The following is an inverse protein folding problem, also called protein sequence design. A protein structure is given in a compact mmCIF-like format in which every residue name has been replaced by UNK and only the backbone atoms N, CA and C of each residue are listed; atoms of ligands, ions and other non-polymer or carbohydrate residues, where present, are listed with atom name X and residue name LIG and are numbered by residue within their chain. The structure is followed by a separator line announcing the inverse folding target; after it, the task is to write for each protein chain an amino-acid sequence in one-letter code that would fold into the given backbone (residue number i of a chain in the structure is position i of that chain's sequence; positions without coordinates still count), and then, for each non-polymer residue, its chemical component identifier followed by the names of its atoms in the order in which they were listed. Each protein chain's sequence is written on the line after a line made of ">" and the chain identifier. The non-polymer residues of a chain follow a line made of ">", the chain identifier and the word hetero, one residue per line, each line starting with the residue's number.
data_IF_672917961406
#
_entry.id   IF_672917961406
#
_cell.length_a   1.000
_cell.length_b   1.000
_cell.length_c   1.000
_cell.angle_alpha   90.00
_cell.angle_beta   90.00
_cell.angle_gamma   90.00
#
_symmetry.space_group_name_H-M   'P 1'
#
loop_
_entity.id
_entity.type
_entity.pdbx_description
1 polymer ?
#
# COMPACT_ATOMS: atom_id res chain seq x y z
N UNK A 1 38.49 -17.13 -20.06
CA UNK A 1 37.30 -16.57 -19.61
C UNK A 1 36.25 -17.49 -18.93
N UNK A 2 35.98 -18.67 -18.54
CA UNK A 2 35.21 -19.92 -18.10
C UNK A 2 36.17 -19.69 -16.57
N UNK A 3 37.25 -19.63 -16.55
CA UNK A 3 38.16 -19.63 -15.00
C UNK A 3 37.91 -18.48 -14.35
N UNK A 4 37.89 -17.26 -15.36
CA UNK A 4 37.82 -15.88 -14.75
C UNK A 4 36.63 -15.62 -14.21
N UNK A 5 35.67 -16.42 -14.47
CA UNK A 5 33.96 -15.70 -13.89
C UNK A 5 34.13 -16.74 -13.01
N UNK A 6 34.32 -18.01 -13.11
CA UNK A 6 34.75 -18.89 -11.85
C UNK A 6 35.31 -18.07 -10.26
N UNK A 7 36.12 -17.60 -10.78
CA UNK A 7 37.13 -17.43 -9.39
C UNK A 7 36.29 -15.70 -9.23
N UNK A 8 35.65 -15.17 -9.71
CA UNK A 8 35.01 -13.89 -9.81
C UNK A 8 33.52 -14.65 -8.81
N UNK A 9 33.27 -15.53 -9.16
CA UNK A 9 32.17 -15.45 -8.19
C UNK A 9 32.47 -16.19 -7.26
N UNK A 10 33.88 -16.97 -6.93
CA UNK A 10 34.32 -17.71 -5.81
C UNK A 10 34.71 -16.76 -4.87
N UNK A 11 34.87 -15.59 -5.13
CA UNK A 11 35.34 -14.24 -4.08
C UNK A 11 34.12 -14.02 -3.63
N UNK A 12 33.30 -13.53 -4.24
CA UNK A 12 31.69 -12.69 -3.89
C UNK A 12 31.03 -14.04 -2.56
N UNK A 13 30.78 -14.89 -3.35
CA UNK A 13 30.27 -16.01 -2.36
C UNK A 13 31.32 -16.08 -1.34
N UNK A 14 32.63 -15.96 -0.92
CA UNK A 14 33.36 -16.08 0.43
C UNK A 14 32.92 -14.80 0.91
N UNK A 15 33.13 -13.70 0.57
CA UNK A 15 32.43 -12.52 1.07
C UNK A 15 30.75 -12.44 1.90
N UNK A 16 30.11 -13.07 1.03
CA UNK A 16 29.00 -13.21 1.37
C UNK A 16 29.00 -14.00 2.61
N UNK A 17 29.42 -15.30 2.37
CA UNK A 17 29.67 -16.30 3.74
C UNK A 17 29.89 -15.67 5.04
N UNK A 18 30.98 -14.76 4.84
CA UNK A 18 31.63 -14.36 5.76
C UNK A 18 30.55 -13.09 6.17
N UNK A 19 30.12 -12.62 5.44
CA UNK A 19 28.99 -11.97 6.30
C UNK A 19 27.82 -11.91 6.85
N UNK A 20 27.36 -13.32 6.35
CA UNK A 20 26.65 -13.94 6.85
C UNK A 20 26.61 -14.64 8.55
N UNK A 21 27.73 -15.13 8.65
CA UNK A 21 28.77 -15.64 9.63
C UNK A 21 28.92 -14.37 10.91
N UNK A 22 29.25 -13.83 10.42
CA UNK A 22 29.12 -12.64 11.33
C UNK A 22 27.98 -11.82 11.60
N UNK A 23 27.34 -11.44 11.02
CA UNK A 23 25.42 -11.15 10.79
C UNK A 23 25.49 -12.32 11.95
N UNK A 24 24.98 -13.39 11.86
CA UNK A 24 24.09 -14.30 12.74
C UNK A 24 24.87 -14.41 14.35
N UNK A 25 26.56 -14.00 14.45
CA UNK A 25 27.27 -13.82 15.70
C UNK A 25 26.92 -12.59 16.56
N UNK A 26 26.30 -11.51 15.96
CA UNK A 26 25.95 -10.13 16.37
C UNK A 26 24.65 -10.59 17.68
N UNK A 27 25.09 -9.87 19.07
CA UNK A 27 24.63 -10.27 20.13
C UNK A 27 22.83 -9.62 19.71
N UNK A 28 22.85 -8.50 19.42
CA UNK A 28 21.88 -7.78 18.93
C UNK A 28 20.54 -8.03 17.62
N UNK A 29 21.34 -9.38 16.75
CA UNK A 29 20.75 -10.18 16.11
C UNK A 29 20.13 -11.23 16.49
N UNK A 30 20.22 -11.47 17.81
CA UNK A 30 19.80 -12.47 18.43
C UNK A 30 18.88 -12.29 19.66
N UNK A 31 18.83 -11.22 20.09
CA UNK A 31 17.59 -10.65 20.34
C UNK A 31 16.39 -9.99 19.48
N UNK A 32 16.82 -9.34 18.35
CA UNK A 32 15.79 -9.13 17.22
C UNK A 32 14.97 -10.23 16.82
N UNK A 33 16.07 -11.67 16.56
CA UNK A 33 15.40 -12.32 16.14
C UNK A 33 14.63 -13.43 17.38
N UNK A 34 14.90 -12.99 18.43
CA UNK A 34 14.31 -13.99 18.90
C UNK A 34 12.44 -13.21 19.46
N UNK A 35 12.76 -11.68 19.56
CA UNK A 35 11.77 -11.37 19.04
C UNK A 35 10.80 -11.36 17.84
N UNK A 36 11.49 -11.35 17.10
CA UNK A 36 10.85 -11.89 15.62
C UNK A 36 10.54 -13.28 15.91
N UNK A 37 10.77 -14.39 16.34
CA UNK A 37 10.30 -15.65 17.03
C UNK A 37 8.89 -15.53 17.77
N UNK A 38 8.86 -15.01 18.73
CA UNK A 38 7.70 -14.60 19.25
C UNK A 38 6.44 -13.70 18.72
N UNK A 39 6.90 -13.02 17.74
CA UNK A 39 6.09 -12.23 17.34
C UNK A 39 5.53 -13.17 15.75
N UNK A 40 6.08 -13.97 15.45
CA UNK A 40 5.72 -15.13 14.64
C UNK A 40 4.73 -15.61 15.34
N UNK A 41 5.27 -16.66 16.10
CA UNK A 41 4.24 -17.57 16.90
C UNK A 41 3.60 -17.17 17.99
N UNK A 42 3.50 -16.05 18.71
CA UNK A 42 2.72 -15.72 19.76
C UNK A 42 1.47 -14.75 18.78
N UNK A 43 1.77 -13.67 18.24
CA UNK A 43 0.64 -12.53 17.19
C UNK A 43 -0.65 -13.44 16.63
N UNK A 44 -0.35 -15.00 15.58
CA UNK A 44 -0.92 -15.43 15.00
C UNK A 44 -2.03 -16.17 15.96
N UNK A 45 -1.60 -16.21 17.30
CA UNK A 45 -2.53 -17.41 18.22
C UNK A 45 -2.99 -16.72 19.23
N UNK A 46 -2.82 -15.58 19.45
CA UNK A 46 -3.06 -14.53 20.54
C UNK A 46 -4.16 -13.47 20.61
N UNK A 47 -4.19 -13.03 18.77
CA UNK A 47 -4.70 -11.88 18.07
C UNK A 47 -6.07 -12.48 17.74
N UNK A 48 -7.17 -12.02 19.01
CA UNK A 48 -8.28 -12.04 18.89
C UNK A 48 -8.65 -11.19 17.54
N UNK A 49 -9.91 -12.09 16.87
CA UNK A 49 -10.80 -11.52 16.20
C UNK A 49 -12.30 -11.11 16.65
N UNK A 50 -13.02 -10.30 15.53
CA UNK A 50 -14.49 -9.44 16.01
C UNK A 50 -15.14 -10.70 15.92
N UNK A 51 -14.84 -12.01 16.43
CA UNK A 51 -16.16 -13.51 16.43
C UNK A 51 -16.09 -14.19 15.23
N UNK A 52 -15.80 -12.97 13.95
CA UNK A 52 -15.86 -13.61 12.47
C UNK A 52 -14.69 -14.87 12.02
N UNK A 53 -14.91 -15.45 11.08
CA UNK A 53 -13.62 -15.99 10.50
C UNK A 53 -13.46 -15.19 9.54
N UNK A 54 -13.36 -14.01 8.85
CA UNK A 54 -13.19 -12.94 8.06
C UNK A 54 -12.41 -12.25 8.90
N UNK A 55 -12.73 -11.46 9.81
CA UNK A 55 -12.26 -10.56 10.59
C UNK A 55 -10.96 -11.21 11.79
N UNK A 56 -10.99 -12.62 12.64
CA UNK A 56 -10.11 -12.65 12.61
C UNK A 56 -8.59 -12.75 11.86
N UNK A 57 -9.10 -13.61 10.52
CA UNK A 57 -8.21 -13.68 9.65
C UNK A 57 -7.23 -12.55 9.06
N UNK A 58 -8.13 -11.32 8.75
CA UNK A 58 -7.84 -10.12 8.59
C UNK A 58 -6.86 -9.19 9.53
N UNK A 59 -7.30 -9.62 10.52
CA UNK A 59 -6.66 -9.07 11.76
C UNK A 59 -5.18 -10.07 12.31
N UNK A 60 -5.77 -10.91 12.25
CA UNK A 60 -4.35 -11.68 12.22
C UNK A 60 -3.49 -11.61 11.32
N UNK A 61 -3.71 -11.85 9.71
CA UNK A 61 -3.00 -11.03 8.92
C UNK A 61 -2.44 -9.92 9.12
N UNK A 62 -3.17 -9.14 8.99
CA UNK A 62 -2.34 -7.58 9.32
C UNK A 62 -1.01 -7.45 10.46
N UNK A 63 -1.75 -8.10 11.32
CA UNK A 63 -0.91 -7.32 12.77
C UNK A 63 -0.08 -8.37 12.87
N UNK A 64 0.12 -9.30 12.32
CA UNK A 64 1.45 -10.83 12.74
C UNK A 64 2.29 -10.58 11.04
N UNK A 65 1.51 -9.88 10.09
CA UNK A 65 2.79 -9.89 8.82
C UNK A 65 3.55 -8.22 9.13
N UNK A 66 2.79 -7.28 9.68
CA UNK A 66 2.86 -6.29 9.31
C UNK A 66 4.01 -6.24 10.84
N UNK A 67 3.75 -6.70 11.80
CA UNK A 67 5.09 -6.59 12.85
C UNK A 67 6.44 -7.37 12.77
N UNK A 68 5.73 -8.47 12.09
CA UNK A 68 7.00 -9.25 11.59
C UNK A 68 8.13 -8.87 10.05
N UNK A 69 7.77 -8.02 9.77
CA UNK A 69 8.11 -6.88 8.28
C UNK A 69 8.72 -6.13 9.35
N UNK A 70 8.22 -5.31 10.05
CA UNK A 70 9.06 -3.84 10.37
C UNK A 70 10.25 -4.50 11.47
N UNK A 71 9.92 -5.47 12.25
CA UNK A 71 11.33 -6.02 13.33
C UNK A 71 12.43 -6.83 12.20
N UNK A 72 12.12 -7.35 11.47
CA UNK A 72 13.11 -8.15 10.35
C UNK A 72 13.99 -6.60 9.28
N UNK A 73 12.90 -5.60 8.90
CA UNK A 73 13.24 -4.32 8.11
C UNK A 73 14.09 -3.70 9.58
N UNK A 74 14.18 -3.85 10.65
CA UNK A 74 14.88 -3.12 11.77
C UNK A 74 16.03 -4.32 12.08
N UNK A 75 15.69 -5.21 11.83
CA UNK A 75 17.11 -6.30 11.90
C UNK A 75 18.06 -6.19 10.55
N UNK A 76 17.37 -5.53 9.65
CA UNK A 76 18.38 -5.18 8.49
C UNK A 76 19.24 -4.12 8.10
N UNK A 77 18.19 -3.25 8.67
CA UNK A 77 19.05 -2.33 8.42
C UNK A 77 19.80 -1.65 9.66
N UNK A 78 19.94 -2.16 11.20
CA UNK A 78 21.13 -2.56 11.66
C UNK A 78 22.09 -3.14 11.05
N UNK A 79 21.62 -4.41 11.04
CA UNK A 79 23.17 -5.35 10.45
C UNK A 79 23.66 -4.50 9.35
N UNK A 80 22.89 -4.49 7.98
CA UNK A 80 23.27 -3.79 7.57
C UNK A 80 24.24 -2.37 7.85
N UNK A 81 23.51 -1.40 8.49
CA UNK A 81 24.76 -0.10 9.29
C UNK A 81 26.09 -0.97 9.94
N UNK A 82 26.06 -1.84 10.05
CA UNK A 82 26.88 -2.21 11.05
C UNK A 82 28.31 -3.36 10.34
N UNK A 83 27.86 -3.76 9.53
CA UNK A 83 28.13 -4.89 8.96
C UNK A 83 30.25 -4.54 8.10
N UNK A 84 29.63 -3.16 7.34
CA UNK A 84 30.78 -2.71 7.32
C UNK A 84 31.31 -1.37 7.83
N UNK A 85 30.90 -0.38 8.80
CA UNK A 85 31.15 -0.10 9.91
C UNK A 85 32.33 -0.19 10.84
N UNK A 86 31.81 -1.76 11.17
CA UNK A 86 32.67 -2.36 12.30
C UNK A 86 33.84 -3.01 11.78
N UNK A 87 33.92 -3.68 10.61
CA UNK A 87 34.74 -4.23 9.91
C UNK A 87 36.19 -2.96 9.70
N UNK A 88 35.85 -2.01 9.37
CA UNK A 88 36.29 -1.03 8.91
C UNK A 88 36.78 0.35 11.20
N UNK A 89 36.33 0.16 11.75
CA UNK A 89 36.60 0.49 12.77
C UNK A 89 37.55 -0.75 13.19
N UNK A 90 37.30 -2.14 13.02
CA UNK A 90 38.28 -3.00 14.00
C UNK A 90 39.51 -3.50 12.89
N UNK A 91 40.05 -2.62 12.12
CA UNK A 91 41.14 -2.78 11.03
C UNK A 91 41.03 -3.91 10.58
N UNK A 92 39.70 -4.94 10.77
CA UNK A 92 39.70 -6.02 9.73
C UNK A 92 39.25 -6.09 8.47
N UNK A 93 38.99 -5.26 7.66
CA UNK A 93 38.73 -4.56 6.47
C UNK A 93 39.97 -4.66 5.59
N UNK A 94 41.43 -4.35 6.25
CA UNK A 94 42.46 -4.37 5.94
C UNK A 94 43.16 -5.48 5.56
N UNK A 95 42.84 -6.77 5.55
CA UNK A 95 43.10 -8.06 5.12
C UNK A 95 42.26 -8.08 4.18
N UNK A 96 41.24 -7.73 3.59
CA UNK A 96 40.72 -7.80 2.59
C UNK A 96 40.74 -7.00 1.41
N UNK A 97 41.32 -5.62 2.11
CA UNK A 97 41.84 -4.55 0.80
C UNK A 97 43.54 -4.45 -0.17
N UNK A 98 44.12 -5.39 1.00
CA UNK A 98 45.41 -6.14 0.07
C UNK A 98 45.68 -7.47 -0.92
N UNK A 99 43.99 -7.70 -1.03
CA UNK A 99 43.67 -8.78 -2.03
C UNK A 99 43.48 -8.16 -2.82
N UNK A 100 43.97 -8.99 -4.38
CA UNK A 100 43.13 -8.00 -5.57
C UNK A 100 41.41 -7.98 -5.85
N UNK A 101 41.25 -7.58 -4.86
CA UNK A 101 39.58 -7.70 -4.95
C UNK A 101 38.86 -6.01 -5.10
N UNK A 102 38.29 -5.83 -6.06
CA UNK A 102 37.73 -4.20 -6.15
C UNK A 102 36.95 -3.98 -5.03
N UNK A 103 36.73 -3.32 -4.47
CA UNK A 103 35.56 -2.50 -3.39
C UNK A 103 34.20 -2.29 -3.85
N UNK A 104 34.45 -2.24 -4.65
CA UNK A 104 32.90 -2.60 -5.09
C UNK A 104 32.14 -4.02 -4.96
N UNK A 105 32.81 -4.98 -5.44
CA UNK A 105 32.66 -6.45 -5.07
C UNK A 105 32.46 -6.70 -3.00
N UNK A 106 33.19 -5.67 -2.79
CA UNK A 106 33.27 -5.86 -1.08
C UNK A 106 31.82 -5.43 -0.87
N UNK A 107 31.60 -4.73 -1.49
CA UNK A 107 30.55 -3.60 -1.06
C UNK A 107 28.48 -4.33 -1.13
N UNK A 108 29.01 -5.13 -2.58
CA UNK A 108 27.61 -5.57 -3.46
C UNK A 108 27.66 -7.47 -2.13
N UNK A 109 29.20 -7.82 -2.04
CA UNK A 109 29.06 -8.99 -1.28
C UNK A 109 28.46 -8.78 0.40
N UNK A 110 28.91 -7.65 0.95
CA UNK A 110 28.08 -7.31 1.89
C UNK A 110 26.75 -7.26 2.04
N UNK A 111 25.78 -5.90 1.05
CA UNK A 111 24.74 -6.08 0.67
C UNK A 111 23.68 -7.38 0.19
N UNK A 112 24.74 -8.31 -0.19
CA UNK A 112 23.90 -9.50 -0.82
C UNK A 112 24.06 -10.70 0.17
N UNK A 113 24.96 -10.28 1.42
CA UNK A 113 24.77 -11.27 2.63
C UNK A 113 23.73 -11.12 3.51
N UNK A 114 23.91 -9.57 3.99
CA UNK A 114 22.23 -9.41 4.83
C UNK A 114 21.30 -9.49 3.93
N UNK A 115 20.91 -8.97 2.54
CA UNK A 115 19.83 -9.43 1.74
C UNK A 115 19.37 -10.88 1.42
N UNK A 116 20.45 -11.36 1.48
CA UNK A 116 19.79 -12.73 1.35
C UNK A 116 19.34 -14.15 2.57
N UNK A 117 20.23 -12.94 3.71
CA UNK A 117 20.18 -13.87 4.67
C UNK A 117 18.58 -13.21 5.52
N UNK A 118 17.92 -11.79 5.57
CA UNK A 118 17.14 -11.35 5.63
C UNK A 118 16.11 -12.18 5.11
N UNK A 119 16.46 -11.98 3.10
CA UNK A 119 15.35 -12.42 3.27
C UNK A 119 14.48 -13.87 3.17
N UNK A 120 15.51 -14.51 3.49
CA UNK A 120 15.70 -16.00 3.94
C UNK A 120 14.70 -16.02 5.79
N UNK A 121 14.81 -15.63 6.13
CA UNK A 121 14.60 -15.15 7.53
C UNK A 121 12.57 -14.23 7.56
N UNK A 122 12.85 -13.58 6.44
CA UNK A 122 11.40 -13.25 6.33
C UNK A 122 10.58 -14.27 5.67
N UNK A 123 10.72 -15.04 4.26
CA UNK A 123 10.33 -16.10 3.53
C UNK A 123 9.54 -17.25 4.54
N UNK A 124 10.71 -17.88 5.59
CA UNK A 124 10.59 -18.96 6.14
C UNK A 124 9.30 -18.07 7.38
N UNK A 125 9.54 -17.14 7.94
CA UNK A 125 8.83 -16.20 9.18
C UNK A 125 7.36 -16.61 8.34
N UNK A 126 7.20 -15.96 6.80
CA UNK A 126 5.69 -15.52 5.89
C UNK A 126 5.53 -17.29 5.80
N UNK A 127 6.02 -18.26 5.79
CA UNK A 127 5.43 -19.43 5.42
C UNK A 127 4.84 -19.97 6.86
N UNK A 128 5.06 -19.61 7.99
CA UNK A 128 5.19 -19.89 9.39
C UNK A 128 3.96 -20.15 9.87
N UNK A 129 4.11 -18.11 9.51
CA UNK A 129 2.80 -17.45 9.67
C UNK A 129 1.22 -17.56 8.84
N UNK A 130 1.33 -18.03 7.80
CA UNK A 130 0.14 -18.45 6.90
C UNK A 130 -0.05 -20.06 7.22
N UNK A 131 0.98 -20.83 7.62
CA UNK A 131 0.79 -21.87 8.14
C UNK A 131 -0.13 -22.11 9.37
N UNK A 132 -0.34 -21.50 10.20
CA UNK A 132 -0.38 -21.38 11.49
C UNK A 132 -1.82 -20.32 11.51
N UNK A 133 -2.16 -19.33 10.60
CA UNK A 133 -3.45 -19.09 10.15
C UNK A 133 -4.23 -19.42 9.95
N UNK A 134 -3.49 -20.49 9.04
CA UNK A 134 -4.17 -21.36 7.94
C UNK A 134 -4.76 -22.66 8.99
N UNK A 135 -4.02 -23.20 9.93
CA UNK A 135 -4.39 -24.19 10.96
C UNK A 135 -5.84 -23.56 12.19
N UNK A 136 -5.41 -22.31 12.51
CA UNK A 136 -6.14 -21.65 13.23
C UNK A 136 -7.49 -21.64 12.97
N UNK A 137 -7.75 -20.89 11.51
CA UNK A 137 -9.02 -21.52 10.84
C UNK A 137 -9.48 -22.53 10.73
N UNK A 138 -8.64 -23.27 10.19
CA UNK A 138 -9.14 -24.87 10.04
C UNK A 138 -9.85 -25.64 11.39
N UNK A 139 -9.40 -25.18 12.47
CA UNK A 139 -9.56 -25.46 14.00
C UNK A 139 -10.97 -24.89 14.78
N UNK A 140 -11.29 -23.49 13.58
CA UNK A 140 -12.57 -22.48 14.22
C UNK A 140 -13.39 -23.37 14.10
N UNK A 141 -14.64 -23.26 14.80
CA UNK A 141 -15.95 -23.51 14.26
C UNK A 141 -16.72 -23.21 13.83
N UNK A 142 -16.13 -22.73 12.61
CA UNK A 142 -17.55 -21.46 11.43
C UNK A 142 -18.10 -22.18 10.90
N UNK A 143 -19.08 -21.81 10.29
CA UNK A 143 -20.50 -22.01 9.74
C UNK A 143 -20.01 -22.30 8.59
N UNK A 144 -20.48 -23.07 7.66
CA UNK A 144 -19.80 -23.40 6.20
C UNK A 144 -20.42 -22.19 5.40
N UNK A 145 -21.17 -21.46 5.76
CA UNK A 145 -21.56 -19.77 5.16
C UNK A 145 -20.37 -18.86 5.33
N UNK A 146 -20.07 -18.81 6.57
CA UNK A 146 -18.63 -17.96 7.09
C UNK A 146 -17.72 -18.36 6.04
N UNK A 147 -17.21 -19.53 5.60
CA UNK A 147 -16.22 -20.62 5.30
C UNK A 147 -16.03 -20.06 3.61
N UNK A 148 -17.73 -20.32 3.41
CA UNK A 148 -17.78 -19.44 2.10
C UNK A 148 -17.19 -18.16 1.76
N UNK A 149 -17.71 -16.98 2.63
CA UNK A 149 -17.93 -15.76 2.34
C UNK A 149 -16.21 -15.88 2.57
N UNK A 150 -15.49 -16.47 3.57
CA UNK A 150 -14.29 -16.51 3.58
C UNK A 150 -13.09 -16.59 2.59
N UNK A 151 -13.31 -17.35 2.04
CA UNK A 151 -13.39 -17.94 0.25
C UNK A 151 -13.28 -16.97 -0.52
N UNK A 152 -14.42 -16.45 -0.76
CA UNK A 152 -14.91 -14.80 -1.76
C UNK A 152 -14.30 -13.98 -0.91
N UNK A 153 -13.95 -13.68 -0.10
CA UNK A 153 -13.61 -12.19 0.18
C UNK A 153 -11.81 -12.22 0.23
N UNK A 154 -11.39 -13.24 1.40
CA UNK A 154 -9.97 -12.81 2.07
C UNK A 154 -8.93 -13.49 1.60
N UNK A 155 -10.05 -15.09 0.91
CA UNK A 155 -9.07 -16.12 0.12
C UNK A 155 -8.60 -15.53 -0.84
N UNK A 156 -8.60 -14.59 -1.35
CA UNK A 156 -8.80 -14.29 -2.61
C UNK A 156 -7.66 -12.75 -3.29
N UNK A 157 -7.33 -12.61 -4.45
CA UNK A 157 -6.87 -11.36 -4.91
C UNK A 157 -7.96 -10.84 -5.35
N UNK A 158 -8.60 -9.85 -5.15
CA UNK A 158 -9.78 -8.90 -6.05
C UNK A 158 -8.95 -7.74 -6.07
N UNK A 159 -9.51 -7.74 -7.82
CA UNK A 159 -9.17 -5.90 -8.04
C UNK A 159 -9.87 -5.16 -7.86
N UNK A 160 -9.54 -3.84 -7.36
CA UNK A 160 -10.42 -2.72 -7.31
C UNK A 160 -11.05 -1.72 -8.43
N UNK A 161 -12.13 -1.82 -8.79
CA UNK A 161 -12.40 -0.70 -9.84
C UNK A 161 -12.95 0.42 -9.02
N UNK A 162 -12.55 1.29 -9.38
CA UNK A 162 -13.31 3.25 -8.93
C UNK A 162 -14.48 3.45 -10.17
N UNK A 163 -15.31 4.21 -9.79
CA UNK A 163 -16.26 4.70 -10.63
C UNK A 163 -15.79 5.57 -11.64
N UNK A 164 -16.40 5.69 -12.45
CA UNK A 164 -15.53 6.61 -13.78
C UNK A 164 -15.99 8.27 -12.75
N UNK A 165 -14.87 8.96 -12.92
CA UNK A 165 -15.41 10.35 -12.20
C UNK A 165 -15.50 11.54 -13.77
N UNK A 166 -16.60 11.81 -13.38
CA UNK A 166 -17.22 12.47 -14.28
C UNK A 166 -16.22 13.99 -14.55
N UNK A 167 -15.86 14.62 -15.80
CA UNK A 167 -14.98 15.75 -15.96
C UNK A 167 -16.04 17.19 -15.28
N UNK A 168 -15.82 17.09 -14.02
CA UNK A 168 -16.33 18.09 -12.72
C UNK A 168 -15.92 19.83 -13.83
N UNK A 169 -14.98 20.36 -13.87
CA UNK A 169 -14.85 21.59 -15.07
C UNK A 169 -15.20 21.71 -15.96
N UNK A 170 -15.67 20.29 -16.98
CA UNK A 170 -16.03 20.54 -18.35
C UNK A 170 -17.83 21.25 -17.11
N UNK A 171 -18.84 20.20 -16.42
CA UNK A 171 -19.84 20.43 -15.80
C UNK A 171 -19.83 21.47 -15.50
N UNK A 172 -18.79 22.51 -14.30
CA UNK A 172 -19.15 23.50 -13.50
C UNK A 172 -18.96 24.76 -15.25
N UNK A 173 -18.65 24.37 -16.30
CA UNK A 173 -18.79 25.53 -17.68
C UNK A 173 -19.46 25.59 -17.79
N UNK A 174 -20.24 24.39 -17.97
CA UNK A 174 -21.60 24.09 -18.85
C UNK A 174 -22.55 24.58 -17.80
N UNK A 175 -22.57 24.81 -16.53
CA UNK A 175 -23.35 25.43 -15.24
C UNK A 175 -23.13 26.72 -15.65
N UNK A 176 -22.16 27.23 -15.77
CA UNK A 176 -22.02 28.59 -15.63
C UNK A 176 -22.55 29.34 -17.27
N UNK A 177 -22.03 28.83 -18.32
CA UNK A 177 -22.68 29.51 -19.28
C UNK A 177 -24.54 29.31 -19.47
N UNK A 178 -24.77 27.72 -18.43
CA UNK A 178 -26.86 28.27 -18.68
C UNK A 178 -26.90 29.52 -17.69
N UNK A 179 -25.99 29.57 -16.50
CA UNK A 179 -26.09 30.52 -15.65
C UNK A 179 -26.07 32.10 -16.44
N UNK A 180 -25.70 32.40 -16.97
CA UNK A 180 -25.07 33.23 -17.29
C UNK A 180 -26.05 33.76 -19.02
N UNK A 181 -26.49 32.98 -19.84
CA UNK A 181 -27.67 32.92 -20.76
C UNK A 181 -28.87 33.15 -19.82
N UNK A 182 -29.03 32.60 -18.99
CA UNK A 182 -30.87 32.76 -18.22
C UNK A 182 -30.42 33.80 -17.61
N UNK A 183 -29.37 34.87 -17.28
CA UNK A 183 -29.31 36.51 -17.05
C UNK A 183 -29.28 36.43 -15.64
N UNK A 184 -29.15 35.21 -14.83
CA UNK A 184 -29.24 35.14 -13.16
C UNK A 184 -28.15 35.36 -13.02
N UNK A 185 -26.70 35.87 -13.58
CA UNK A 185 -25.24 36.21 -13.32
C UNK A 185 -24.72 37.90 -12.88
N UNK A 186 -24.60 37.92 -11.60
CA UNK A 186 -24.64 39.93 -11.59
C UNK A 186 -24.13 40.39 -12.47
N UNK A 187 -24.06 41.78 -13.53
CA UNK A 187 -23.29 42.08 -13.63
C UNK A 187 -21.97 42.74 -14.06
N UNK A 188 -21.37 42.49 -12.66
CA UNK A 188 -20.09 42.72 -12.15
C UNK A 188 -19.36 41.47 -11.40
N UNK A 189 -20.04 40.05 -11.38
CA UNK A 189 -19.55 39.00 -11.25
C UNK A 189 -18.23 38.71 -11.28
N UNK A 190 -17.03 38.71 -10.25
CA UNK A 190 -15.95 37.79 -10.86
C UNK A 190 -16.25 36.71 -11.75
N UNK A 191 -15.96 36.44 -12.67
CA UNK A 191 -16.02 34.92 -13.43
C UNK A 191 -14.81 33.71 -12.85
N UNK A 192 -13.98 34.18 -12.24
CA UNK A 192 -13.06 32.99 -11.52
C UNK A 192 -13.61 32.32 -10.58
N UNK A 193 -14.49 33.48 -9.48
CA UNK A 193 -14.55 33.11 -8.21
C UNK A 193 -15.78 32.19 -8.39
N UNK A 194 -16.79 32.88 -9.46
CA UNK A 194 -18.04 32.06 -9.79
C UNK A 194 -17.53 30.33 -10.19
N UNK A 195 -16.62 30.84 -11.57
CA UNK A 195 -16.40 28.98 -11.59
C UNK A 195 -15.49 28.35 -10.44
N UNK A 196 -15.36 28.96 -9.65
CA UNK A 196 -14.76 27.91 -8.95
C UNK A 196 -15.61 27.69 -7.42
N UNK A 197 -17.05 28.33 -6.94
CA UNK A 197 -17.54 28.14 -6.58
C UNK A 197 -18.68 26.92 -7.36
N UNK A 198 -18.81 27.32 -8.36
CA UNK A 198 -20.15 26.19 -9.66
C UNK A 198 -19.42 24.81 -9.49
N UNK A 199 -17.83 24.93 -9.47
CA UNK A 199 -17.21 23.36 -9.44
C UNK A 199 -16.92 22.99 -8.04
N UNK A 200 -17.20 23.85 -6.93
CA UNK A 200 -17.15 23.08 -5.65
C UNK A 200 -18.67 22.88 -5.53
N UNK A 201 -19.49 23.30 -5.74
CA UNK A 201 -21.07 22.89 -5.78
C UNK A 201 -21.17 21.32 -6.84
N UNK A 202 -20.50 21.46 -7.89
CA UNK A 202 -21.32 20.34 -8.83
C UNK A 202 -20.47 19.11 -8.40
N UNK A 203 -19.22 19.55 -7.89
CA UNK A 203 -18.69 18.06 -6.66
C UNK A 203 -19.32 17.69 -5.30
N UNK A 204 -20.14 18.78 -4.76
CA UNK A 204 -20.29 18.62 -3.44
C UNK A 204 -21.55 17.68 -3.35
N UNK A 205 -22.27 18.20 -5.39
CA UNK A 205 -23.58 17.45 -5.47
C UNK A 205 -23.41 15.86 -5.85
N UNK A 206 -21.93 15.76 -6.54
CA UNK A 206 -21.31 14.53 -7.41
C UNK A 206 -21.57 13.87 -6.13
N UNK A 207 -21.29 13.96 -4.50
CA UNK A 207 -20.85 12.93 -3.63
C UNK A 207 -22.54 12.52 -2.98
N UNK A 208 -23.21 13.87 -2.82
CA UNK A 208 -24.99 13.58 -1.87
C UNK A 208 -25.57 12.65 -2.80
N UNK A 209 -26.56 12.25 -2.17
CA UNK A 209 -27.99 11.06 -2.79
C UNK A 209 -28.53 11.87 -1.61
N UNK A 210 -29.64 12.86 -2.58
CA UNK A 210 -30.62 13.44 -1.51
C UNK A 210 -31.58 12.42 -1.47
N UNK A 211 -32.43 12.51 -0.55
CA UNK A 211 -33.52 12.07 0.09
C UNK A 211 -34.40 11.44 -1.37
N UNK A 212 -35.20 10.35 -1.55
CA UNK A 212 -35.78 10.21 -2.76
C UNK A 212 -35.46 10.05 -3.87
N UNK A 213 -33.87 10.48 -4.21
CA UNK A 213 -33.26 10.44 -5.13
C UNK A 213 -32.06 8.84 -5.23
N UNK A 214 -32.53 8.67 -6.84
CA UNK A 214 -31.23 7.72 -7.16
C UNK A 214 -29.93 8.32 -7.85
N UNK A 215 -29.00 7.60 -7.33
CA UNK A 215 -27.61 7.85 -8.21
C UNK A 215 -26.53 6.70 -8.52
N UNK A 216 -26.39 6.88 -9.82
CA UNK A 216 -25.34 6.18 -10.73
C UNK A 216 -24.08 6.21 -10.44
N UNK A 217 -23.45 4.91 -10.70
CA UNK A 217 -21.77 5.00 -10.84
C UNK A 217 -21.85 3.94 -11.86
N UNK A 218 -21.08 4.54 -12.76
CA UNK A 218 -20.26 3.93 -14.20
C UNK A 218 -19.24 3.11 -13.82
N UNK A 219 -18.85 1.78 -13.72
CA UNK A 219 -17.56 0.91 -13.47
C UNK A 219 -17.09 0.69 -14.91
N UNK A 220 -16.30 1.05 -15.65
CA UNK A 220 -15.50 0.46 -16.88
C UNK A 220 -14.33 -0.27 -16.83
N UNK A 221 -13.78 -0.99 -17.90
CA UNK A 221 -13.21 -2.14 -18.06
C UNK A 221 -13.24 -3.22 -16.70
N UNK A 222 -14.32 -3.45 -16.49
CA UNK A 222 -14.68 -4.69 -15.51
C UNK A 222 -14.65 -6.10 -16.52
N UNK A 223 -13.77 -6.64 -16.10
CA UNK A 223 -13.62 -8.05 -16.40
C UNK A 223 -13.94 -9.28 -15.22
N UNK A 224 -14.56 -9.71 -15.55
CA UNK A 224 -15.29 -11.14 -14.98
C UNK A 224 -14.68 -12.48 -15.50
N UNK A 225 -14.23 -13.17 -14.86
CA UNK A 225 -14.32 -14.86 -15.82
C UNK A 225 -14.76 -15.89 -15.95
N UNK A 226 -16.08 -15.69 -14.81
CA UNK A 226 -17.37 -16.57 -15.30
C UNK A 226 -18.58 -15.69 -14.96
N UNK A 227 -19.26 -15.22 -15.56
CA UNK A 227 -20.94 -14.42 -15.62
C UNK A 227 -21.64 -15.26 -13.68
N UNK A 228 -20.98 -16.31 -13.34
CA UNK A 228 -21.87 -16.89 -11.85
C UNK A 228 -20.67 -16.35 -11.54
N UNK A 229 -19.46 -16.08 -11.16
CA UNK A 229 -18.78 -15.60 -10.30
C UNK A 229 -19.15 -14.45 -9.29
N UNK A 230 -19.19 -14.43 -8.28
CA UNK A 230 -19.70 -13.45 -7.38
C UNK A 230 -18.05 -12.19 -7.02
N UNK A 231 -18.57 -10.89 -6.93
CA UNK A 231 -18.47 -9.41 -7.01
C UNK A 231 -18.32 -9.21 -6.27
N UNK A 232 -17.84 -8.27 -5.39
CA UNK A 232 -18.42 -7.54 -4.12
C UNK A 232 -18.16 -6.44 -4.44
N UNK A 233 -19.64 -5.51 -4.44
CA UNK A 233 -19.20 -3.62 -3.97
C UNK A 233 -18.89 -3.29 -2.62
N UNK A 234 -18.10 -2.63 -2.85
CA UNK A 234 -17.34 -2.08 -0.65
C UNK A 234 -18.22 -0.88 -0.71
N UNK A 235 -18.69 -0.37 -0.02
CA UNK A 235 -18.93 1.32 -0.09
C UNK A 235 -18.78 1.69 1.51
N UNK A 236 -19.11 2.88 1.43
CA UNK A 236 -19.32 3.81 3.18
C UNK A 236 -20.02 4.83 2.37
N UNK A 237 -21.45 5.26 3.43
CA UNK A 237 -21.68 6.71 3.71
C UNK A 237 -21.77 7.38 4.74
N UNK A 238 -22.22 8.54 4.28
CA UNK A 238 -22.23 9.09 5.87
C UNK A 238 -23.13 10.21 5.60
N UNK A 239 -24.50 10.20 6.94
CA UNK A 239 -25.80 10.25 6.85
C UNK A 239 -25.77 11.87 7.10
N UNK A 240 -25.67 13.15 6.54
CA UNK A 240 -25.84 14.44 6.52
C UNK A 240 -24.39 15.02 6.43
N UNK A 241 -23.70 15.06 7.36
CA UNK A 241 -22.32 14.84 7.29
C UNK A 241 -21.02 14.22 8.12
N UNK A 242 -19.66 14.40 6.98
CA UNK A 242 -18.96 13.09 7.33
C UNK A 242 -18.03 13.62 8.41
N UNK A 243 -18.37 14.58 9.55
CA UNK A 243 -17.31 15.31 10.50
C UNK A 243 -18.48 14.27 11.74
N UNK A 244 -19.79 13.92 11.50
CA UNK A 244 -20.76 13.34 12.31
C UNK A 244 -20.41 12.68 13.12
N UNK A 245 -19.64 12.08 14.13
CA UNK A 245 -19.65 10.59 14.98
C UNK A 245 -20.75 9.99 14.76
N UNK A 246 -22.29 10.61 15.51
CA UNK A 246 -23.28 9.95 15.27
C UNK A 246 -23.91 9.46 14.25
N UNK A 247 -23.46 8.54 13.60
CA UNK A 247 -24.34 8.21 12.71
C UNK A 247 -25.67 6.87 12.59
N UNK A 248 -26.07 6.94 11.82
CA UNK A 248 -27.77 6.27 12.35
C UNK A 248 -27.74 4.66 11.22
N UNK A 249 -28.53 3.41 11.38
CA UNK A 249 -28.78 3.26 10.48
C UNK A 249 -29.81 3.32 9.38
N UNK A 250 -29.37 3.34 8.26
CA UNK A 250 -30.35 4.00 7.08
C UNK A 250 -30.67 2.82 6.30
N UNK A 251 -31.84 3.07 5.45
CA UNK A 251 -32.58 1.87 4.75
C UNK A 251 -32.81 2.77 3.43
N UNK A 252 -31.74 1.72 1.95
CA UNK A 252 -31.86 2.35 0.76
C UNK A 252 -31.75 1.13 0.01
N UNK A 253 -31.65 1.24 -1.58
CA UNK A 253 -31.87 0.50 -2.55
C UNK A 253 -30.94 0.46 -3.49
N UNK A 254 -29.73 -0.83 -3.66
CA UNK A 254 -28.91 -0.81 -4.69
C UNK A 254 -29.58 -1.36 -5.51
N UNK A 255 -29.55 -0.91 -6.88
CA UNK A 255 -30.01 -1.12 -8.28
C UNK A 255 -28.80 -1.31 -8.96
N UNK A 256 -28.81 -2.65 -9.36
CA UNK A 256 -28.14 -3.13 -10.29
C UNK A 256 -28.72 -3.07 -11.75
N UNK A 257 -27.58 -2.97 -12.92
CA UNK A 257 -28.42 -2.61 -14.74
C UNK A 257 -28.16 -4.25 -14.82
N UNK A 258 -29.21 -4.55 -15.11
CA UNK A 258 -29.77 -6.21 -15.93
C UNK A 258 -28.65 -5.81 -17.55
N UNK A 259 -28.02 -6.30 -17.85
CA UNK A 259 -27.68 -6.23 -19.27
C UNK A 259 -28.08 -7.01 -20.37
N UNK A 260 -28.77 -8.05 -20.04
CA UNK A 260 -29.59 -9.19 -20.40
C UNK A 260 -31.14 -8.46 -21.04
N UNK A 261 -31.36 -7.51 -20.27
CA UNK A 261 -32.81 -6.98 -20.61
C UNK A 261 -32.51 -6.12 -21.58
N UNK A 262 -33.77 -6.49 -22.84
CA UNK A 262 -34.24 -5.50 -24.02
C UNK A 262 -34.47 -4.29 -23.56
N UNK A 263 -35.92 -4.43 -22.30
CA UNK A 263 -36.03 -2.76 -21.91
C UNK A 263 -34.84 -1.90 -21.22
N UNK A 264 -34.94 -0.64 -21.20
CA UNK A 264 -33.89 0.01 -20.26
C UNK A 264 -34.26 0.25 -19.46
N UNK A 265 -35.11 -0.40 -18.64
CA UNK A 265 -35.33 -0.49 -17.09
C UNK A 265 -35.50 -2.09 -16.44
N UNK A 266 -34.56 -2.57 -17.05
CA UNK A 266 -33.93 -4.05 -16.09
C UNK A 266 -32.83 -3.76 -15.25
N UNK A 267 -33.45 -3.09 -14.31
CA UNK A 267 -32.78 -3.29 -12.33
C UNK A 267 -32.68 -4.11 -12.01
N UNK A 268 -32.50 -4.49 -11.63
CA UNK A 268 -32.46 -5.76 -10.40
C UNK A 268 -32.24 -4.84 -8.77
N UNK A 269 -32.90 -4.79 -7.83
CA UNK A 269 -33.00 -4.20 -6.72
C UNK A 269 -32.65 -5.21 -5.23
N UNK A 270 -32.03 -4.53 -4.66
CA UNK A 270 -31.19 -5.14 -3.46
C UNK A 270 -31.38 -4.21 -2.01
N UNK A 271 -32.82 -4.69 -1.18
CA UNK A 271 -32.82 -3.64 -0.35
C UNK A 271 -31.84 -3.83 0.71
N UNK A 272 -31.25 -2.88 1.39
CA UNK A 272 -30.28 -2.71 2.40
C UNK A 272 -30.33 -2.05 3.80
N UNK A 273 -30.45 -2.57 4.73
CA UNK A 273 -29.95 -1.52 5.86
C UNK A 273 -28.63 -1.58 6.68
N UNK A 274 -28.06 -0.41 6.41
CA UNK A 274 -26.47 -0.50 6.32
C UNK A 274 -26.24 0.96 7.54
N UNK A 275 -25.41 0.53 8.78
CA UNK A 275 -25.50 1.60 9.28
C UNK A 275 -24.27 2.88 8.77
N UNK A 276 -24.27 3.91 8.83
CA UNK A 276 -23.54 4.93 8.38
C UNK A 276 -22.33 4.96 8.81
N UNK A 277 -21.43 5.75 8.33
CA UNK A 277 -19.38 5.55 8.36
C UNK A 277 -19.04 4.31 8.78
N UNK A 278 -19.53 3.30 8.29
CA UNK A 278 -19.18 1.82 8.34
C UNK A 278 -18.66 1.45 6.71
N UNK A 279 -17.63 0.71 7.12
CA UNK A 279 -17.53 -0.20 5.25
C UNK A 279 -18.48 -1.54 5.53
N UNK A 280 -19.32 -1.41 4.16
CA UNK A 280 -20.35 -2.34 3.94
C UNK A 280 -20.09 -3.16 2.36
N UNK A 281 -20.11 -4.50 2.64
CA UNK A 281 -19.89 -4.87 1.32
C UNK A 281 -21.52 -5.51 0.96
N UNK A 282 -21.86 -5.53 0.02
CA UNK A 282 -22.89 -6.49 -1.00
C UNK A 282 -22.59 -7.35 -2.09
N UNK A 283 -22.69 -8.37 -2.21
CA UNK A 283 -22.20 -9.39 -3.21
C UNK A 283 -23.20 -9.20 -4.37
N UNK A 284 -22.97 -9.14 -5.40
CA UNK A 284 -22.82 -9.07 -7.08
C UNK A 284 -22.56 -10.57 -7.83
N UNK A 285 -23.42 -10.42 -8.61
CA UNK A 285 -23.43 -11.73 -9.23
C UNK A 285 -22.20 -11.19 -10.43
N UNK A 286 -21.87 -11.81 -11.19
CA UNK A 286 -20.96 -11.41 -12.68
C UNK A 286 -21.65 -11.21 -13.74
N UNK A 287 -23.01 -11.59 -14.41
CA UNK A 287 -23.85 -11.14 -14.58
C UNK A 287 -24.69 -9.65 -15.04
N UNK A 288 -24.33 -9.27 -13.27
CA UNK A 288 -24.19 -7.67 -13.83
C UNK A 288 -23.25 -7.13 -14.80
N UNK A 289 -21.95 -7.64 -15.06
CA UNK A 289 -21.10 -7.20 -16.27
C UNK A 289 -21.69 -6.77 -17.66
N UNK A 290 -22.14 -6.00 -18.20
CA UNK A 290 -21.65 -5.63 -20.07
C UNK A 290 -20.87 -6.32 -20.35
N UNK A 291 -21.32 -7.41 -20.92
CA UNK A 291 -19.87 -8.14 -21.80
C UNK A 291 -19.63 -7.46 -23.18
N UNK A 292 -20.48 -6.66 -23.78
CA UNK A 292 -19.88 -6.44 -24.75
C UNK A 292 -19.07 -4.90 -24.41
N UNK A 293 -19.49 -4.16 -23.60
CA UNK A 293 -18.80 -2.77 -23.02
C UNK A 293 -17.62 -3.10 -21.96
N UNK A 294 -17.83 -4.14 -21.35
CA UNK A 294 -17.26 -4.20 -20.44
C UNK A 294 -17.69 -3.31 -18.68
N UNK A 295 -18.45 -3.16 -18.98
CA UNK A 295 -19.21 -2.20 -18.03
C UNK A 295 -20.24 -2.37 -16.98
N UNK A 296 -20.49 -2.15 -15.99
CA UNK A 296 -21.15 -2.39 -14.68
C UNK A 296 -21.65 -0.59 -14.75
N UNK A 297 -23.21 -1.03 -14.13
CA UNK A 297 -23.67 0.23 -13.77
C UNK A 297 -24.42 -0.24 -12.72
N UNK A 298 -24.24 0.72 -11.42
CA UNK A 298 -24.94 0.67 -10.39
C UNK A 298 -25.57 1.62 -9.64
N UNK A 299 -26.41 1.98 -8.89
CA UNK A 299 -27.43 3.06 -8.34
C UNK A 299 -27.62 2.59 -6.85
N UNK A 300 -27.23 3.60 -6.15
CA UNK A 300 -28.35 3.89 -4.88
C UNK A 300 -28.94 4.71 -4.79
N UNK A 301 -30.66 3.87 -4.26
CA UNK A 301 -31.52 4.81 -4.04
C UNK A 301 -32.20 5.10 -2.25
N UNK A 302 -32.38 6.46 -2.21
CA UNK A 302 -32.22 6.68 -0.63
C UNK A 302 -33.67 6.65 -0.51
N UNK A 303 -34.31 5.66 -0.30
CA UNK A 303 -35.61 5.75 0.11
C UNK A 303 -36.07 4.86 1.51
N UNK A 304 -35.21 5.52 2.42
CA UNK A 304 -35.81 5.24 3.93
C UNK A 304 -37.17 6.13 4.09
N UNK A 305 -37.64 5.56 5.17
CA UNK A 305 -38.75 6.13 5.76
C UNK A 305 -38.56 7.08 6.73
N UNK A 306 -37.03 7.73 6.94
CA UNK A 306 -36.87 8.88 7.45
C UNK A 306 -36.31 9.62 6.38
N UNK A 307 -36.55 10.00 5.47
CA UNK A 307 -36.24 10.46 3.97
C UNK A 307 -36.17 12.10 3.71
N UNK A 308 -35.45 12.84 5.35
CA UNK A 308 -34.93 14.06 5.01
C UNK A 308 -33.66 14.58 5.21
N UNK A 309 -32.96 13.56 5.15
CA UNK A 309 -31.55 13.83 5.51
C UNK A 309 -30.59 13.06 4.11
N UNK A 310 -29.53 13.73 3.39
CA UNK A 310 -28.97 13.05 2.45
C UNK A 310 -27.65 12.54 2.73
N UNK A 311 -27.52 11.68 1.96
CA UNK A 311 -26.27 10.23 2.39
C UNK A 311 -24.90 10.85 1.26
N UNK A 312 -23.63 11.06 2.32
CA UNK A 312 -22.46 11.19 1.29
C UNK A 312 -21.89 10.54 1.28
N UNK A 313 -21.52 9.91 -0.27
CA UNK A 313 -20.34 8.93 -0.67
C UNK A 313 -19.18 9.50 -0.96
N UNK A 314 -18.26 9.93 -0.36
CA UNK A 314 -16.46 10.22 -0.44
C UNK A 314 -15.92 9.51 -2.03
N UNK A 315 -15.27 9.99 -2.79
CA UNK A 315 -14.94 9.60 -3.42
C UNK A 315 -14.06 8.48 -2.90
N UNK A 316 -13.07 8.93 -1.93
CA UNK A 316 -11.87 8.38 -1.43
C UNK A 316 -12.26 6.44 -1.01
N UNK A 317 -14.23 7.09 0.36
CA UNK A 317 -14.06 5.61 0.50
C UNK A 317 -15.40 4.42 -0.56
N UNK A 318 -15.44 5.06 -1.90
CA UNK A 318 -16.29 4.55 -2.65
C UNK A 318 -17.98 4.80 -2.89
N UNK A 319 -18.43 4.47 -3.56
CA UNK A 319 -18.50 2.99 -3.58
C UNK A 319 -17.40 2.16 -4.16
N UNK A 320 -16.35 1.17 -4.54
CA UNK A 320 -15.59 0.28 -4.89
C UNK A 320 -16.12 -0.94 -5.81
N UNK A 321 -16.02 -1.56 -6.55
CA UNK A 321 -16.31 -2.79 -7.02
C UNK A 321 -15.66 -3.67 -6.77
N UNK A 322 -15.14 -4.81 -6.17
CA UNK A 322 -14.37 -5.61 -6.33
C UNK A 322 -14.43 -6.89 -6.77
N UNK A 323 -13.65 -7.55 -8.04
CA UNK A 323 -13.78 -8.86 -8.48
C UNK A 323 -12.49 -9.04 -8.67
N UNK A 324 -12.55 -10.81 -7.95
CA UNK A 324 -11.67 -12.03 -8.23
C UNK A 324 -11.11 -12.20 -9.56
N UNK A 325 -9.36 -12.17 -9.08
CA UNK A 325 -8.35 -12.46 -10.38
C UNK A 325 -7.56 -13.82 -10.30
N UNK A 326 -7.27 -13.68 -8.73
CA UNK A 326 -6.23 -14.70 -8.72
C UNK A 326 -6.51 -15.06 -7.12
N UNK A 327 -6.11 -16.14 -6.70
CA UNK A 327 -6.09 -17.31 -5.53
C UNK A 327 -5.01 -16.30 -4.58
N UNK A 328 -5.33 -16.51 -3.09
CA UNK A 328 -4.83 -15.80 -2.19
C UNK A 328 -3.34 -16.12 -2.24
N UNK A 329 -2.96 -17.60 -2.38
CA UNK A 329 -1.36 -17.57 -2.28
C UNK A 329 -0.57 -17.20 -3.50
N UNK A 330 -0.95 -16.62 -4.50
CA UNK A 330 -0.50 -16.24 -5.85
C UNK A 330 -0.21 -14.25 -5.32
N UNK A 331 -2.06 -13.77 -4.47
CA UNK A 331 -1.49 -12.62 -3.73
C UNK A 331 -0.67 -12.40 -2.62
N UNK A 332 -0.48 -13.46 -1.96
CA UNK A 332 0.37 -13.60 -1.25
C UNK A 332 2.05 -13.76 -0.94
N UNK A 333 1.99 -14.29 -2.39
CA UNK A 333 3.65 -14.74 -2.90
C UNK A 333 4.02 -13.20 -3.17
N UNK A 334 3.19 -12.18 -4.21
CA UNK A 334 3.32 -10.88 -4.58
C UNK A 334 3.45 -9.89 -3.82
N UNK A 335 2.88 -10.38 -2.38
CA UNK A 335 2.85 -9.34 -1.43
C UNK A 335 4.27 -9.67 -0.62
N UNK A 336 4.87 -10.86 -0.45
CA UNK A 336 6.07 -11.10 0.29
C UNK A 336 7.51 -10.29 -0.88
N UNK A 337 7.38 -10.74 -2.28
CA UNK A 337 7.82 -9.93 -3.18
C UNK A 337 8.45 -8.49 -2.69
N UNK A 338 7.18 -7.62 -2.64
CA UNK A 338 7.20 -6.41 -2.65
C UNK A 338 8.27 -6.01 -0.49
N UNK A 339 8.02 -7.07 -0.14
CA UNK A 339 8.76 -6.57 1.45
C UNK A 339 10.08 -7.31 1.31
N UNK A 340 10.31 -8.79 -0.31
CA UNK A 340 11.76 -8.28 -0.10
C UNK A 340 12.23 -7.08 -0.84
N UNK A 341 11.80 -6.91 -1.70
CA UNK A 341 12.03 -5.64 -2.41
C UNK A 341 12.70 -4.28 -0.89
N UNK A 342 11.66 -4.11 -0.13
CA UNK A 342 11.96 -3.66 1.06
C UNK A 342 13.15 -3.80 1.97
N UNK A 343 13.57 -4.89 1.87
CA UNK A 343 14.57 -5.13 2.32
C UNK A 343 15.93 -5.34 1.59
N UNK A 344 15.68 -5.22 0.56
CA UNK A 344 16.62 -5.15 -0.65
C UNK A 344 17.76 -3.55 -0.33
N UNK A 345 16.39 -2.63 -0.40
CA UNK A 345 16.37 -1.39 -0.25
C UNK A 345 17.28 -0.74 0.90
N UNK A 346 16.67 -1.08 2.21
CA UNK A 346 16.90 -1.18 3.61
C UNK A 346 18.72 -1.35 3.93
N UNK A 347 18.95 -2.59 3.08
CA UNK A 347 20.20 -3.21 3.20
C UNK A 347 21.28 -2.15 2.51
N UNK A 348 20.68 -1.57 0.96
CA UNK A 348 21.86 -0.97 0.16
C UNK A 348 21.71 0.17 1.20
N UNK A 349 20.93 0.99 1.72
CA UNK A 349 20.95 1.87 2.37
C UNK A 349 21.71 1.88 3.50
N UNK A 350 21.66 1.14 4.51
CA UNK A 350 22.66 0.74 5.61
C UNK A 350 23.82 0.47 5.30
N UNK A 351 24.12 -0.78 4.22
CA UNK A 351 25.60 -0.67 3.50
C UNK A 351 26.22 0.54 3.38
N UNK A 352 25.16 1.17 2.47
CA UNK A 352 25.85 2.84 1.69
C UNK A 352 26.24 3.15 2.98
N UNK A 353 25.68 4.32 4.09
CA UNK A 353 25.72 4.68 5.36
C UNK A 353 26.85 4.21 6.24
N UNK A 354 26.95 2.78 6.20
CA UNK A 354 27.58 2.38 7.23
C UNK A 354 29.38 1.77 6.44
N UNK A 355 29.42 2.49 5.11
CA UNK A 355 30.12 2.86 4.16
C UNK A 355 31.06 4.02 4.86
N UNK A 356 29.95 4.89 5.32
CA UNK A 356 30.38 6.67 5.08
C UNK A 356 30.89 6.76 6.33
N UNK A 357 29.69 6.07 7.61
CA UNK A 357 30.25 6.57 9.27
C UNK A 357 30.19 5.13 10.00
N UNK A 358 31.03 6.06 11.00
CA UNK A 358 31.15 4.54 12.50
C UNK A 358 29.21 4.50 12.53
N UNK A 359 29.18 2.98 12.99
CA UNK A 359 28.08 2.39 13.59
C UNK A 359 27.11 3.05 14.01
N UNK A 360 27.24 4.06 14.86
CA UNK A 360 26.31 4.94 15.48
C UNK A 360 25.80 5.70 14.67
N UNK A 361 26.73 6.48 13.64
CA UNK A 361 26.23 7.39 12.97
C UNK A 361 25.37 7.06 12.06
N UNK A 362 26.06 5.52 11.41
CA UNK A 362 25.31 5.55 10.12
C UNK A 362 23.89 4.68 10.69
N UNK A 363 23.92 4.35 12.02
CA UNK A 363 22.67 3.81 12.41
C UNK A 363 21.54 5.13 12.40
N UNK A 364 22.18 6.59 12.69
CA UNK A 364 21.06 7.56 13.41
C UNK A 364 20.81 8.00 12.07
N UNK A 365 22.32 7.85 10.74
CA UNK A 365 21.47 8.89 9.35
C UNK A 365 20.61 7.47 8.63
N UNK A 366 20.66 6.18 8.77
CA UNK A 366 19.59 5.81 8.16
C UNK A 366 18.19 5.97 9.18
N UNK A 367 18.44 6.03 10.38
CA UNK A 367 17.06 6.23 10.75
C UNK A 367 16.14 7.30 10.64
N UNK A 368 16.96 8.45 10.44
CA UNK A 368 16.84 10.03 10.10
C UNK A 368 16.23 9.81 8.38
N UNK A 369 16.64 9.17 7.82
CA UNK A 369 16.37 8.58 6.29
C UNK A 369 14.98 8.04 6.35
N UNK A 370 14.63 7.00 7.42
CA UNK A 370 13.13 6.52 7.31
C UNK A 370 12.22 7.57 7.85
N UNK A 371 12.47 8.47 9.03
CA UNK A 371 11.35 9.15 9.33
C UNK A 371 11.02 10.10 8.71
N UNK A 372 11.89 10.62 7.72
CA UNK A 372 12.03 11.96 6.74
C UNK A 372 10.94 11.09 5.37
N UNK A 373 11.24 9.62 5.15
CA UNK A 373 10.71 9.17 4.23
C UNK A 373 8.89 9.01 4.88
N UNK A 374 8.66 8.65 6.05
CA UNK A 374 7.26 8.57 6.44
C UNK A 374 6.83 9.91 6.94
N UNK A 375 7.42 11.02 7.33
CA UNK A 375 6.81 12.35 7.16
C UNK A 375 6.01 12.82 6.08
N UNK A 376 7.49 12.84 4.88
CA UNK A 376 6.96 13.02 3.14
C UNK A 376 5.83 12.32 2.92
N UNK A 377 5.48 11.16 3.12
CA UNK A 377 4.69 10.62 3.03
C UNK A 377 3.00 11.23 3.32
N UNK A 378 3.04 11.55 4.54
CA UNK A 378 2.14 11.98 6.20
C UNK A 378 1.99 13.27 5.10
N UNK A 379 2.28 14.27 4.69
CA UNK A 379 2.69 15.36 4.62
C UNK A 379 2.04 15.19 2.78
N UNK A 380 2.31 14.68 1.95
CA UNK A 380 2.13 14.01 0.50
C UNK A 380 0.49 13.66 0.43
N UNK A 381 0.09 12.75 1.65
CA UNK A 381 -1.62 12.19 2.18
C UNK A 381 -2.22 13.38 3.10
N UNK A 382 -1.57 14.12 2.85
CA UNK A 382 -2.61 14.73 4.31
C UNK A 382 -3.86 15.59 3.30
N UNK A 383 -4.89 15.17 3.53
CA UNK A 383 -5.99 15.88 2.98
C UNK A 383 -5.86 17.34 2.88
N UNK A 384 -5.08 18.01 1.97
CA UNK A 384 -4.34 19.72 1.80
C UNK A 384 -5.51 19.72 0.67
N UNK A 385 -6.55 18.87 0.43
CA UNK A 385 -7.67 18.88 -0.55
C UNK A 385 -8.66 19.16 0.34
N UNK A 386 -9.58 20.03 0.40
CA UNK A 386 -11.05 19.81 0.33
C UNK A 386 -11.17 18.78 0.12
N UNK A 387 -13.10 18.43 0.89
CA UNK A 387 -13.39 17.85 0.01
C UNK A 387 -14.14 17.44 -1.36
N UNK A 388 -13.46 18.41 -2.29
CA UNK A 388 -13.67 18.91 -3.11
C UNK A 388 -12.38 18.01 -4.32
N UNK A 389 -11.35 17.81 -3.68
CA UNK A 389 -10.11 17.70 -4.55
C UNK A 389 -9.40 18.53 -5.12
N UNK A 390 -9.89 19.95 -4.92
CA UNK A 390 -8.46 20.91 -4.93
C UNK A 390 -7.59 21.12 -4.04
N UNK A 391 -6.12 21.37 -3.92
CA UNK A 391 -5.13 22.01 -3.27
C UNK A 391 -5.84 23.17 -2.70
N UNK A 392 -6.23 23.38 -1.02
CA UNK A 392 -6.67 24.53 -0.69
C UNK A 392 -5.54 24.27 0.43
N UNK A 393 -4.06 25.65 0.32
CA UNK A 393 -3.60 25.99 1.67
C UNK A 393 -4.25 27.19 2.21
N UNK A 394 -4.08 26.62 3.99
CA UNK A 394 -4.64 27.75 4.42
C UNK A 394 -3.87 28.71 4.60
N UNK A 395 -2.05 28.41 4.48
CA UNK A 395 -1.47 29.62 4.70
C UNK A 395 0.10 29.26 3.67
N UNK A 396 1.01 30.41 3.30
CA UNK A 396 2.19 30.36 1.93
C UNK A 396 2.46 28.75 2.88
N UNK A 397 2.63 29.21 3.59
CA UNK A 397 3.63 27.75 4.16
C UNK A 397 3.35 26.08 4.27
N UNK A 398 2.14 25.89 4.12
CA UNK A 398 1.57 24.79 3.44
C UNK A 398 1.69 24.29 2.23
N UNK A 399 1.76 25.51 1.61
CA UNK A 399 1.95 25.64 -0.10
C UNK A 399 3.52 25.24 -0.34
N UNK A 400 4.27 25.75 0.13
CA UNK A 400 5.70 25.79 0.70
C UNK A 400 5.86 24.22 0.65
N UNK A 401 5.79 24.10 1.95
CA UNK A 401 5.72 22.51 2.62
C UNK A 401 5.06 21.25 1.66
N UNK A 402 3.91 21.48 1.15
CA UNK A 402 3.35 20.56 0.39
C UNK A 402 4.29 20.04 -1.38
N UNK A 403 4.70 21.46 -1.75
CA UNK A 403 5.59 21.20 -2.66
C UNK A 403 6.92 20.41 -2.56
N UNK A 404 7.97 20.62 -1.29
CA UNK A 404 8.78 20.33 -1.04
C UNK A 404 8.86 18.90 -1.00
N UNK A 405 7.60 18.43 -0.25
CA UNK A 405 7.24 17.03 -0.13
C UNK A 405 7.15 16.96 -1.51
N UNK A 406 6.60 17.15 -2.33
CA UNK A 406 5.98 16.33 -3.96
C UNK A 406 7.51 16.07 -4.03
N UNK A 407 8.18 17.30 -4.08
CA UNK A 407 9.67 17.25 -4.92
C UNK A 407 10.52 16.43 -3.94
N UNK A 408 10.59 16.31 -2.68
CA UNK A 408 11.60 15.09 -1.69
C UNK A 408 10.66 13.39 -1.70
N UNK A 409 9.57 13.60 -2.27
CA UNK A 409 8.87 12.11 -2.90
C UNK A 409 9.67 11.67 -3.88
N UNK A 410 10.20 12.38 -4.73
CA UNK A 410 10.54 11.87 -6.13
C UNK A 410 12.32 11.80 -6.13
N UNK A 411 12.82 11.97 -4.78
CA UNK A 411 14.11 11.29 -4.40
C UNK A 411 13.91 10.21 -3.28
N UNK A 412 13.53 10.47 -2.36
CA UNK A 412 13.12 9.43 -0.88
C UNK A 412 12.34 8.70 -1.46
N UNK A 413 12.68 7.57 -0.76
CA UNK A 413 11.97 6.13 -1.16
C UNK A 413 11.37 6.11 0.75
N UNK A 414 9.87 5.99 0.35
CA UNK A 414 9.80 5.52 1.96
C UNK A 414 9.52 3.97 2.19
N UNK A 415 9.39 3.64 3.55
CA UNK A 415 8.97 2.14 3.63
C UNK A 415 7.75 1.87 2.91
N UNK A 416 7.00 2.55 3.24
CA UNK A 416 4.98 2.12 3.07
C UNK A 416 4.98 2.14 1.43
N UNK A 417 6.09 2.80 0.48
CA UNK A 417 5.75 2.72 -0.57
C UNK A 417 6.02 1.21 -1.35
N UNK A 418 6.68 0.01 -0.23
CA UNK A 418 6.53 -1.42 -0.55
C UNK A 418 5.71 -2.09 0.31
N UNK A 419 4.64 -1.48 1.33
CA UNK A 419 3.86 -2.24 2.35
C UNK A 419 2.50 -2.46 1.68
N UNK A 420 2.67 -3.77 1.39
CA UNK A 420 1.29 -4.67 0.97
C UNK A 420 0.73 -5.45 1.79
N UNK A 421 0.81 -5.57 3.08
CA UNK A 421 0.15 -6.43 4.00
C UNK A 421 -1.30 -5.98 4.13
N UNK A 422 -1.60 -4.68 4.12
CA UNK A 422 -2.88 -4.01 4.26
C UNK A 422 -4.03 -4.47 3.34
N UNK A 423 -3.39 -4.62 2.10
CA UNK A 423 -3.57 -4.76 0.72
C UNK A 423 -3.78 -6.61 0.47
N UNK A 424 -3.12 -7.10 1.35
CA UNK A 424 -3.20 -8.70 1.22
C UNK A 424 -4.21 -8.99 1.98
N UNK A 425 -4.37 -8.53 3.30
CA UNK A 425 -5.45 -8.90 4.68
C UNK A 425 -6.87 -8.62 4.41
N UNK A 426 -6.94 -7.17 3.36
CA UNK A 426 -8.34 -6.85 2.60
C UNK A 426 -8.61 -7.74 1.50
N UNK A 427 -7.89 -8.74 1.18
CA UNK A 427 -8.30 -9.79 0.19
C UNK A 427 -8.11 -8.52 -1.16
N UNK A 428 -7.39 -7.89 -1.19
CA UNK A 428 -7.00 -6.77 -2.59
C UNK A 428 -5.91 -7.23 -2.99
N UNK A 429 -5.90 -7.19 -4.67
CA UNK A 429 -4.86 -7.74 -5.73
C UNK A 429 -3.62 -6.76 -5.76
N UNK A 430 -2.99 -7.59 -5.33
CA UNK A 430 -1.40 -6.62 -5.31
C UNK A 430 -1.30 -7.07 -7.32
N UNK A 431 -1.19 -5.79 -7.98
CA UNK A 431 -1.20 -5.70 -9.17
C UNK A 431 0.61 -5.94 -9.66
N UNK A 432 0.96 -6.76 -10.85
CA UNK A 432 2.00 -6.83 -11.36
C UNK A 432 2.85 -5.55 -11.49
N UNK A 433 1.98 -4.91 -12.11
CA UNK A 433 1.93 -3.18 -12.35
C UNK A 433 2.79 -3.03 -11.16
N UNK A 434 2.32 -2.72 -9.89
CA UNK A 434 2.80 -2.41 -8.74
C UNK A 434 4.02 -2.86 -8.28
N UNK A 435 4.31 -4.26 -8.61
CA UNK A 435 5.41 -5.03 -8.36
C UNK A 435 6.87 -4.22 -9.17
N UNK A 436 6.44 -4.00 -10.39
CA UNK A 436 7.36 -4.15 -11.69
C UNK A 436 7.64 -2.38 -11.22
N UNK A 437 6.79 -1.35 -11.22
CA UNK A 437 7.88 -0.12 -10.57
C UNK A 437 8.43 -0.18 -9.68
N UNK A 438 7.83 -0.87 -8.46
CA UNK A 438 9.01 -1.31 -7.38
C UNK A 438 10.18 -1.53 -7.24
N UNK A 439 10.21 -2.67 -8.37
CA UNK A 439 11.77 -3.36 -8.90
C UNK A 439 12.17 -2.23 -9.67
N UNK A 440 11.49 -1.47 -10.73
CA UNK A 440 12.14 -0.64 -11.73
C UNK A 440 12.84 0.94 -11.14
N UNK A 441 11.76 1.54 -10.67
CA UNK A 441 11.63 3.00 -9.78
C UNK A 441 12.67 3.11 -8.35
N UNK A 442 12.03 1.63 -7.56
CA UNK A 442 12.71 2.09 -6.30
C UNK A 442 13.77 1.22 -5.94
N UNK A 443 13.53 -0.15 -6.43
CA UNK A 443 15.06 -0.95 -6.19
C UNK A 443 15.86 -0.39 -7.22
N UNK A 444 16.04 -0.68 -8.40
CA UNK A 444 17.36 -0.64 -9.05
C UNK A 444 17.44 1.18 -9.78
N UNK A 445 16.54 1.99 -9.78
CA UNK A 445 16.57 3.02 -10.04
C UNK A 445 17.32 4.24 -8.70
N UNK A 446 16.18 4.13 -7.44
CA UNK A 446 16.94 4.73 -6.71
C UNK A 446 17.55 3.76 -5.73
N UNK A 447 17.69 3.06 -5.72
CA UNK A 447 18.47 1.59 -4.48
C UNK A 447 19.78 1.66 -5.08
N UNK A 448 19.32 1.77 -6.43
CA UNK A 448 21.19 1.11 -7.72
C UNK A 448 21.53 2.45 -7.37
N UNK A 449 21.16 3.80 -7.24
CA UNK A 449 21.82 5.10 -6.93
C UNK A 449 22.64 5.38 -5.30
N UNK A 450 22.02 4.69 -4.52
CA UNK A 450 22.82 4.78 -3.24
C UNK A 450 23.60 3.50 -3.21
N UNK A 451 23.43 2.12 -3.78
CA UNK A 451 24.55 0.93 -4.15
C UNK A 451 26.03 2.27 -4.78
N UNK A 452 25.88 2.71 -6.13
CA UNK A 452 26.44 3.41 -6.53
C UNK A 452 27.46 4.27 -5.58
N UNK A 453 26.63 5.15 -4.88
CA UNK A 453 26.92 6.52 -3.45
C UNK A 453 28.08 5.56 -3.03
N UNK A 454 27.19 3.98 -2.29
CA UNK A 454 27.66 3.19 -1.37
C UNK A 454 29.25 2.51 -1.94
N UNK A 455 29.61 2.22 -2.99
CA UNK A 455 30.38 1.75 -3.56
C UNK A 455 31.72 2.90 -4.02
N UNK A 456 31.04 4.10 -4.43
CA UNK A 456 31.77 5.35 -4.97
C UNK A 456 32.49 5.77 -3.55
N UNK A 457 31.91 6.40 -2.22
CA UNK A 457 32.33 6.53 -1.02
C UNK A 457 33.43 5.31 -0.28
N UNK A 458 32.90 3.84 -0.63
CA UNK A 458 33.97 3.15 0.02
C UNK A 458 35.58 2.95 -1.39
N UNK A 459 35.24 3.16 -2.34
CA UNK A 459 36.45 3.33 -3.15
C UNK A 459 37.31 4.67 -3.01
N UNK A 460 36.47 5.92 -2.29
CA UNK A 460 37.31 6.90 -2.36
C UNK A 460 38.02 7.16 -0.91
N UNK A 461 37.14 6.25 -0.23
CA UNK A 461 37.51 6.36 1.83
C UNK A 461 39.27 5.61 1.88
N UNK A 462 39.96 6.38 1.91
CA UNK A 462 41.28 6.07 2.45
C UNK A 462 41.25 5.26 3.84
N UNK A 463 40.87 3.90 4.15
CA UNK A 463 40.69 3.28 4.94
C UNK A 463 42.22 3.03 6.08
N UNK A 464 43.12 2.95 5.24
CA UNK A 464 44.61 3.28 6.37
C UNK A 464 45.01 4.57 6.92
N UNK A 465 43.91 5.79 6.77
CA UNK A 465 44.17 6.78 7.42
C UNK A 465 43.44 6.67 8.93
N UNK A 466 42.31 5.78 8.60
CA UNK A 466 41.72 5.60 10.66
C UNK A 466 42.97 5.12 11.38
N UNK A 467 44.25 5.19 11.35
CA UNK A 467 45.13 4.93 12.57
C UNK A 467 44.71 5.60 13.64
N UNK A 468 43.47 5.94 14.31
CA UNK A 468 43.35 6.56 15.73
C UNK A 468 44.86 5.99 16.32
N UNK A 469 45.56 7.10 16.73
CA UNK A 469 46.40 7.80 18.08
C UNK A 469 45.75 7.35 19.57
#
# INVERSE_FOLDING_TARGET
>A
MVLQEAYVVRELNAIVVQTVRSSVRSRVFHVLFALILLAVFLLPLTVSGDGTARGQLQISLTYSLGVVVALISTCTLWLSCGVLAREIESYSIHMVVTKPVPRWKVWLGKWLGVFLMESLTLLVSAAIILALVRFRVARGDFSTEEMARLNAEVLVGRRVFEPDIPDFTQLARQEYENRLKAGTLDARHNPQFVMEEMLRQVKAKSTEVPPNTTRFWRFSHVRVADPEERMSLRYRFYVGSTSRSSQRMTQGLWVVRDPTSKEKAGFAAAPVQTMGGNFNELQLRGSAVDLDDNTVIIGYSNEGPQGDTSLIFQHGDGPMLLVRVTGFLSNYIRSMVLAVFQLAFLAALGCTVGAAFSTPVAVFVAVSYLVIGMFVQAAVKAPLTNEFGEYQYKNVGERVLHYIALTVRKVIVSVDDFDATSDLAGGRLVEWARVGTALLGLVVLRGGIMAALGMWILTRREVGLEIRR
#
